data_IF_021550100221
#
_entry.id   IF_021550100221
#
_cell.length_a   1.000
_cell.length_b   1.000
_cell.length_c   1.000
_cell.angle_alpha   90.00
_cell.angle_beta   90.00
_cell.angle_gamma   90.00
#
_symmetry.space_group_name_H-M   'P 1'
#
loop_
_entity.id
_entity.type
_entity.pdbx_description
1 polymer ?
2 non-polymer ?
3 non-polymer ?
4 water ?
#
# COMPACT_ATOMS: atom_id res chain seq x y z
N UNK A 3 3.93 -1.33 19.03
CA UNK A 3 3.91 -1.12 17.59
C UNK A 3 2.89 -0.05 17.21
N UNK A 4 1.75 -0.03 17.89
CA UNK A 4 0.60 0.80 17.48
C UNK A 4 -0.16 1.25 18.72
N UNK A 5 0.14 2.45 19.21
CA UNK A 5 -0.55 2.95 20.40
C UNK A 5 -2.01 3.28 20.12
N UNK A 6 -2.81 3.07 21.15
CA UNK A 6 -4.24 3.33 21.15
C UNK A 6 -4.54 4.54 22.01
N UNK A 7 -5.45 5.40 21.55
CA UNK A 7 -5.78 6.62 22.27
C UNK A 7 -7.26 6.67 22.60
N UNK A 8 -7.58 7.16 23.81
CA UNK A 8 -8.98 7.23 24.21
C UNK A 8 -9.75 8.30 23.45
N UNK A 9 -9.07 9.33 22.97
CA UNK A 9 -9.68 10.36 22.14
C UNK A 9 -9.94 9.81 20.74
N UNK A 10 -11.21 9.48 20.46
CA UNK A 10 -11.56 8.93 19.15
C UNK A 10 -11.36 9.92 18.01
N UNK A 11 -11.18 11.22 18.31
CA UNK A 11 -10.90 12.21 17.29
C UNK A 11 -9.50 12.81 17.42
N UNK A 12 -8.56 12.04 18.00
CA UNK A 12 -7.17 12.49 18.09
C UNK A 12 -6.65 13.03 16.76
N UNK A 13 -6.99 12.37 15.64
CA UNK A 13 -6.39 12.75 14.37
C UNK A 13 -7.00 14.02 13.80
N UNK A 14 -8.13 14.48 14.32
CA UNK A 14 -8.95 15.46 13.61
C UNK A 14 -8.29 16.83 13.45
N UNK A 15 -8.46 17.40 12.26
CA UNK A 15 -8.12 18.79 11.98
C UNK A 15 -9.22 19.75 12.46
N UNK A 16 -10.45 19.26 12.55
CA UNK A 16 -11.61 20.03 12.99
C UNK A 16 -11.98 19.50 14.36
N UNK A 17 -11.67 20.27 15.40
CA UNK A 17 -11.87 19.84 16.78
C UNK A 17 -13.33 19.73 17.18
N UNK A 18 -14.25 20.35 16.44
CA UNK A 18 -15.62 20.41 16.89
C UNK A 18 -16.56 19.32 16.43
N UNK A 19 -16.02 18.15 16.11
CA UNK A 19 -16.85 17.04 15.65
C UNK A 19 -17.40 16.32 16.87
N UNK A 20 -18.70 16.03 16.86
CA UNK A 20 -19.38 15.36 17.98
C UNK A 20 -19.52 13.87 17.66
N UNK A 21 -18.72 13.04 18.32
CA UNK A 21 -18.75 11.62 17.97
C UNK A 21 -20.09 10.97 18.30
N UNK A 22 -20.84 11.53 19.24
CA UNK A 22 -22.17 11.00 19.57
C UNK A 22 -23.13 11.05 18.41
N UNK A 23 -22.84 11.89 17.42
CA UNK A 23 -23.72 12.01 16.27
C UNK A 23 -23.40 10.98 15.19
N UNK A 24 -22.29 10.25 15.32
CA UNK A 24 -21.90 9.28 14.29
C UNK A 24 -22.91 8.14 14.29
N UNK A 25 -23.42 7.77 13.12
CA UNK A 25 -24.29 6.61 12.94
C UNK A 25 -23.85 5.87 11.70
N UNK A 26 -24.10 4.55 11.59
CA UNK A 26 -24.47 3.68 12.69
C UNK A 26 -23.29 3.57 13.64
N UNK A 27 -23.38 2.67 14.61
CA UNK A 27 -22.33 2.51 15.60
C UNK A 27 -20.97 2.29 14.93
N UNK A 28 -20.00 3.17 15.16
CA UNK A 28 -18.73 3.06 14.44
C UNK A 28 -17.86 1.94 14.97
N UNK A 29 -17.16 1.28 14.06
CA UNK A 29 -16.08 0.38 14.44
C UNK A 29 -14.78 1.12 14.12
N UNK A 30 -14.00 1.41 15.14
CA UNK A 30 -12.79 2.23 14.99
C UNK A 30 -11.61 1.36 14.59
N UNK A 31 -10.82 1.89 13.65
CA UNK A 31 -9.59 1.22 13.22
C UNK A 31 -8.60 1.24 14.38
N UNK A 32 -7.93 0.09 14.63
CA UNK A 32 -6.95 0.03 15.71
C UNK A 32 -5.55 -0.27 15.21
N UNK A 33 -5.34 -0.35 13.92
CA UNK A 33 -3.99 -0.50 13.37
C UNK A 33 -3.40 0.85 13.04
N UNK A 34 -2.14 0.83 12.58
CA UNK A 34 -1.40 2.08 12.40
C UNK A 34 -0.58 2.03 11.14
N UNK A 35 -1.05 1.28 10.14
CA UNK A 35 -0.37 1.29 8.88
C UNK A 35 -0.65 2.53 8.03
N UNK A 36 0.18 2.69 7.00
CA UNK A 36 -0.03 3.82 6.08
C UNK A 36 -1.40 3.73 5.39
N UNK A 37 -2.13 4.85 5.37
CA UNK A 37 -3.37 4.97 4.60
C UNK A 37 -3.15 5.98 3.48
N UNK A 38 -4.11 6.05 2.56
CA UNK A 38 -3.91 6.85 1.35
C UNK A 38 -5.13 7.69 1.06
N UNK A 39 -4.88 8.90 0.52
CA UNK A 39 -5.98 9.77 0.12
C UNK A 39 -5.65 10.43 -1.20
N UNK A 40 -6.48 10.17 -2.21
CA UNK A 40 -6.41 10.95 -3.45
C UNK A 40 -7.01 12.31 -3.16
N UNK A 41 -6.31 13.35 -3.58
CA UNK A 41 -6.84 14.69 -3.42
C UNK A 41 -6.20 15.54 -4.50
N UNK A 42 -7.02 16.36 -5.17
CA UNK A 42 -6.53 17.16 -6.30
C UNK A 42 -5.77 18.40 -5.86
N UNK A 43 -5.86 18.77 -4.59
CA UNK A 43 -5.12 19.92 -4.07
C UNK A 43 -3.66 19.54 -3.90
N UNK A 44 -2.78 20.48 -4.26
CA UNK A 44 -1.33 20.20 -4.23
C UNK A 44 -0.75 20.31 -2.85
N UNK A 45 0.51 19.86 -2.71
CA UNK A 45 1.09 19.72 -1.37
C UNK A 45 1.37 21.04 -0.68
N UNK A 46 1.56 22.13 -1.41
CA UNK A 46 1.83 23.33 -0.65
C UNK A 46 0.56 23.82 0.04
N UNK A 47 -0.59 23.38 -0.42
CA UNK A 47 -1.86 23.64 0.25
C UNK A 47 -2.13 22.60 1.34
N UNK A 48 -2.07 21.30 0.98
CA UNK A 48 -2.47 20.24 1.89
C UNK A 48 -1.50 20.11 3.05
N UNK A 49 -0.18 20.22 2.78
CA UNK A 49 0.78 20.12 3.89
C UNK A 49 0.58 21.27 4.89
N UNK A 50 0.08 22.42 4.43
CA UNK A 50 -0.12 23.56 5.32
C UNK A 50 -1.42 23.46 6.11
N UNK A 51 -2.48 22.93 5.49
CA UNK A 51 -3.81 22.99 6.10
C UNK A 51 -4.23 21.66 6.71
N UNK A 52 -3.64 20.56 6.30
CA UNK A 52 -4.23 19.29 6.67
C UNK A 52 -5.46 19.01 5.82
N UNK A 53 -6.16 17.93 6.18
CA UNK A 53 -7.39 17.53 5.47
C UNK A 53 -8.57 17.87 6.39
N UNK A 54 -9.24 19.00 6.11
CA UNK A 54 -10.41 19.40 6.86
C UNK A 54 -11.65 18.78 6.25
N UNK A 55 -12.62 18.49 7.11
CA UNK A 55 -13.87 17.96 6.62
C UNK A 55 -14.75 19.10 6.07
N UNK A 56 -15.64 18.74 5.14
CA UNK A 56 -16.38 19.78 4.42
C UNK A 56 -17.43 20.44 5.30
N UNK A 57 -18.12 19.66 6.13
CA UNK A 57 -19.24 20.24 6.88
C UNK A 57 -19.38 19.48 8.21
N UNK A 58 -18.61 19.91 9.22
CA UNK A 58 -18.66 19.25 10.51
C UNK A 58 -19.94 19.58 11.26
N UNK A 59 -20.40 20.82 11.15
CA UNK A 59 -21.53 21.24 11.95
C UNK A 59 -22.82 20.62 11.46
N UNK A 60 -23.01 20.56 10.14
CA UNK A 60 -24.34 20.26 9.60
C UNK A 60 -24.34 19.21 8.50
N UNK A 61 -23.22 18.55 8.27
CA UNK A 61 -23.10 17.56 7.22
C UNK A 61 -23.75 16.20 7.54
N UNK A 62 -23.54 15.27 6.63
CA UNK A 62 -24.11 13.92 6.70
C UNK A 62 -23.31 13.09 7.69
N UNK A 63 -23.86 12.89 8.91
CA UNK A 63 -23.17 12.11 9.93
C UNK A 63 -23.41 10.62 9.81
N UNK A 64 -24.34 10.16 8.97
CA UNK A 64 -24.51 8.73 8.78
C UNK A 64 -23.46 8.22 7.80
N UNK A 65 -22.53 7.36 8.28
CA UNK A 65 -21.43 6.85 7.48
C UNK A 65 -21.95 6.11 6.25
N UNK A 66 -23.00 5.30 6.43
CA UNK A 66 -23.52 4.52 5.32
C UNK A 66 -24.04 5.45 4.23
N UNK A 67 -24.81 6.47 4.63
CA UNK A 67 -25.33 7.38 3.63
C UNK A 67 -24.20 8.14 2.94
N UNK A 68 -23.21 8.60 3.71
CA UNK A 68 -22.09 9.33 3.12
C UNK A 68 -21.34 8.48 2.13
N UNK A 69 -21.03 7.24 2.50
CA UNK A 69 -20.24 6.35 1.63
C UNK A 69 -20.99 6.07 0.34
N UNK A 70 -22.30 5.86 0.42
CA UNK A 70 -23.05 5.48 -0.76
C UNK A 70 -23.26 6.68 -1.69
N UNK A 71 -23.34 7.90 -1.16
CA UNK A 71 -23.51 9.10 -2.00
C UNK A 71 -22.65 10.21 -1.42
N UNK A 72 -21.54 10.54 -2.09
CA UNK A 72 -20.72 11.64 -1.63
C UNK A 72 -21.57 12.90 -1.48
N UNK A 73 -21.45 13.55 -0.32
CA UNK A 73 -22.19 14.74 0.06
C UNK A 73 -21.44 15.42 1.19
N UNK A 74 -21.71 16.70 1.47
CA UNK A 74 -20.91 17.36 2.52
C UNK A 74 -21.11 16.68 3.88
N UNK A 75 -20.01 16.46 4.60
CA UNK A 75 -20.01 15.56 5.73
C UNK A 75 -18.92 15.95 6.72
N UNK A 76 -18.95 15.42 7.93
CA UNK A 76 -17.86 15.63 8.88
C UNK A 76 -16.68 14.69 8.66
N UNK A 77 -16.69 13.89 7.59
CA UNK A 77 -15.69 12.88 7.34
C UNK A 77 -14.74 13.25 6.21
N UNK A 78 -13.49 12.85 6.35
CA UNK A 78 -12.54 12.83 5.25
C UNK A 78 -12.18 11.38 4.97
N UNK A 79 -12.31 10.98 3.71
CA UNK A 79 -12.05 9.60 3.30
C UNK A 79 -10.56 9.34 3.04
N UNK A 80 -10.12 8.14 3.45
CA UNK A 80 -8.82 7.53 3.12
C UNK A 80 -9.06 6.06 2.84
N UNK A 81 -8.02 5.38 2.37
CA UNK A 81 -8.12 3.97 2.00
C UNK A 81 -6.92 3.21 2.56
N UNK A 82 -7.16 1.96 2.91
CA UNK A 82 -6.07 1.02 3.17
C UNK A 82 -5.26 0.69 1.94
N UNK A 83 -5.82 0.97 0.73
CA UNK A 83 -5.26 0.50 -0.55
C UNK A 83 -4.39 1.57 -1.20
N UNK A 84 -3.06 1.33 -1.15
CA UNK A 84 -2.12 2.23 -1.84
C UNK A 84 -2.55 2.58 -3.25
N UNK A 85 -3.15 1.62 -3.96
CA UNK A 85 -3.42 1.78 -5.38
C UNK A 85 -4.80 2.35 -5.66
N UNK A 86 -5.58 2.73 -4.63
CA UNK A 86 -6.95 3.18 -4.93
C UNK A 86 -6.94 4.39 -5.89
N UNK A 87 -5.89 5.20 -5.81
CA UNK A 87 -5.80 6.40 -6.66
C UNK A 87 -6.02 6.09 -8.12
N UNK A 88 -5.73 4.86 -8.54
CA UNK A 88 -5.85 4.49 -9.94
C UNK A 88 -7.30 4.51 -10.39
N UNK A 89 -8.24 4.43 -9.45
CA UNK A 89 -9.64 4.37 -9.87
C UNK A 89 -10.23 5.76 -10.12
N UNK A 90 -9.46 6.82 -9.86
CA UNK A 90 -9.86 8.19 -10.19
C UNK A 90 -9.51 8.50 -11.64
N UNK A 91 -10.36 9.26 -12.31
CA UNK A 91 -9.95 9.81 -13.60
C UNK A 91 -8.85 10.83 -13.38
N UNK A 92 -9.09 11.79 -12.49
CA UNK A 92 -8.07 12.83 -12.18
C UNK A 92 -7.78 12.80 -10.68
N UNK A 93 -6.94 11.87 -10.24
CA UNK A 93 -6.55 11.81 -8.84
C UNK A 93 -5.81 13.08 -8.43
N UNK A 94 -4.81 13.46 -9.23
CA UNK A 94 -3.97 14.61 -8.95
C UNK A 94 -2.81 14.16 -8.08
N UNK A 95 -3.12 13.74 -6.88
CA UNK A 95 -2.11 13.44 -5.90
C UNK A 95 -2.55 12.28 -5.03
N UNK A 96 -1.63 11.37 -4.76
CA UNK A 96 -1.86 10.28 -3.78
C UNK A 96 -1.13 10.64 -2.47
N UNK A 97 -1.87 11.09 -1.46
CA UNK A 97 -1.30 11.45 -0.15
C UNK A 97 -1.17 10.24 0.73
N UNK A 98 -0.04 10.17 1.43
CA UNK A 98 0.26 9.08 2.35
C UNK A 98 0.04 9.58 3.78
N UNK A 99 -0.80 8.86 4.52
CA UNK A 99 -1.29 9.28 5.82
C UNK A 99 -0.87 8.30 6.90
N UNK A 100 -0.36 8.82 8.01
CA UNK A 100 0.01 7.98 9.17
C UNK A 100 -0.70 8.63 10.36
N UNK A 101 -1.94 8.21 10.62
CA UNK A 101 -2.79 8.87 11.60
C UNK A 101 -3.44 7.83 12.49
N UNK A 102 -3.69 8.14 13.75
CA UNK A 102 -4.35 7.19 14.64
C UNK A 102 -5.85 7.16 14.38
N UNK A 103 -6.44 5.97 14.56
CA UNK A 103 -7.88 5.87 14.58
C UNK A 103 -8.58 5.93 13.24
N UNK A 104 -9.70 6.65 13.21
CA UNK A 104 -10.58 6.65 12.06
C UNK A 104 -11.61 5.53 12.13
N UNK A 105 -12.68 5.71 11.37
CA UNK A 105 -13.76 4.71 11.30
C UNK A 105 -13.45 3.72 10.19
N UNK A 106 -13.42 2.41 10.52
CA UNK A 106 -13.19 1.40 9.48
C UNK A 106 -14.52 1.17 8.79
N UNK A 107 -14.65 1.65 7.56
CA UNK A 107 -15.95 1.68 6.94
C UNK A 107 -16.52 0.27 6.77
N UNK A 108 -15.73 -0.66 6.22
CA UNK A 108 -16.32 -1.97 5.94
C UNK A 108 -16.61 -2.73 7.20
N UNK A 109 -15.85 -2.50 8.26
CA UNK A 109 -16.21 -3.12 9.52
C UNK A 109 -17.48 -2.52 10.11
N UNK A 110 -17.78 -1.27 9.77
CA UNK A 110 -18.94 -0.57 10.33
C UNK A 110 -20.21 -0.86 9.55
N UNK A 111 -20.12 -0.93 8.20
CA UNK A 111 -21.30 -1.05 7.37
C UNK A 111 -21.28 -2.31 6.53
N UNK A 112 -20.29 -3.18 6.72
CA UNK A 112 -20.16 -4.42 5.96
C UNK A 112 -19.28 -4.26 4.71
N UNK A 113 -18.99 -5.39 4.06
CA UNK A 113 -18.09 -5.39 2.91
C UNK A 113 -18.82 -5.81 1.64
N UNK A 114 -20.18 -5.73 1.62
CA UNK A 114 -20.98 -6.10 0.43
C UNK A 114 -21.55 -4.90 -0.31
N UNK A 115 -21.52 -3.72 0.29
CA UNK A 115 -22.05 -2.53 -0.37
C UNK A 115 -21.22 -2.18 -1.60
N UNK A 116 -21.90 -1.49 -2.51
CA UNK A 116 -21.25 -0.69 -3.54
C UNK A 116 -20.09 0.05 -2.91
N UNK A 117 -18.96 0.00 -3.59
CA UNK A 117 -17.75 0.70 -3.17
C UNK A 117 -16.97 -0.05 -2.09
N UNK A 118 -17.36 -1.25 -1.66
CA UNK A 118 -16.57 -1.90 -0.63
C UNK A 118 -15.12 -2.13 -1.03
N UNK A 119 -14.83 -2.21 -2.33
CA UNK A 119 -13.43 -2.37 -2.72
C UNK A 119 -12.58 -1.11 -2.50
N UNK A 120 -13.16 0.01 -2.07
CA UNK A 120 -12.37 1.16 -1.63
C UNK A 120 -11.69 0.94 -0.30
N UNK A 121 -12.08 -0.11 0.46
CA UNK A 121 -11.49 -0.42 1.77
C UNK A 121 -11.18 0.85 2.56
N UNK A 122 -12.22 1.62 2.84
CA UNK A 122 -12.14 2.99 3.29
C UNK A 122 -12.00 3.10 4.81
N UNK A 123 -11.27 4.13 5.24
CA UNK A 123 -11.24 4.59 6.62
C UNK A 123 -11.69 6.03 6.60
N UNK A 124 -12.76 6.36 7.33
CA UNK A 124 -13.33 7.71 7.33
C UNK A 124 -12.95 8.42 8.61
N UNK A 125 -12.35 9.58 8.50
CA UNK A 125 -11.84 10.30 9.66
C UNK A 125 -12.83 11.41 10.04
N UNK A 126 -13.54 11.29 11.17
CA UNK A 126 -14.44 12.36 11.58
C UNK A 126 -13.64 13.57 12.02
N UNK A 127 -13.95 14.73 11.42
CA UNK A 127 -13.16 15.92 11.66
C UNK A 127 -11.85 15.93 10.90
N UNK A 128 -11.66 15.00 9.97
CA UNK A 128 -10.52 15.08 9.06
C UNK A 128 -9.22 14.65 9.72
N UNK A 129 -8.11 15.16 9.16
CA UNK A 129 -6.78 14.66 9.49
C UNK A 129 -5.84 15.85 9.59
N UNK A 130 -5.30 16.12 10.79
CA UNK A 130 -4.38 17.25 10.91
C UNK A 130 -3.06 16.98 10.17
N UNK A 131 -2.41 18.08 9.78
CA UNK A 131 -1.28 18.00 8.85
C UNK A 131 -0.11 17.20 9.40
N UNK A 132 0.05 17.12 10.73
CA UNK A 132 1.17 16.37 11.32
C UNK A 132 1.05 14.88 11.07
N UNK A 133 -0.11 14.39 10.62
CA UNK A 133 -0.30 12.98 10.32
C UNK A 133 -0.24 12.69 8.84
N UNK A 134 0.24 13.62 8.03
CA UNK A 134 0.38 13.40 6.58
C UNK A 134 1.86 13.21 6.32
N UNK A 135 2.25 12.03 5.87
CA UNK A 135 3.67 11.72 5.65
C UNK A 135 4.20 12.54 4.48
N UNK A 136 3.46 12.56 3.38
CA UNK A 136 3.99 13.02 2.09
C UNK A 136 3.01 12.70 0.99
N UNK A 137 3.48 12.78 -0.24
CA UNK A 137 2.55 12.72 -1.38
C UNK A 137 3.32 12.25 -2.58
N UNK A 138 2.62 11.58 -3.50
CA UNK A 138 3.16 11.37 -4.85
C UNK A 138 2.16 11.89 -5.86
N UNK A 139 2.58 12.73 -6.80
CA UNK A 139 1.69 13.12 -7.91
C UNK A 139 1.33 11.92 -8.77
N UNK A 140 0.17 11.99 -9.40
CA UNK A 140 -0.35 10.89 -10.22
C UNK A 140 -0.46 11.30 -11.67
N UNK A 141 0.14 10.51 -12.53
CA UNK A 141 -0.01 10.71 -13.97
C UNK A 141 -1.34 10.15 -14.43
N UNK A 142 -2.17 11.03 -14.99
CA UNK A 142 -3.53 10.68 -15.35
C UNK A 142 -3.58 9.58 -16.39
N UNK A 143 -2.80 9.70 -17.48
CA UNK A 143 -2.83 8.76 -18.59
C UNK A 143 -2.49 7.33 -18.14
N UNK A 144 -1.42 7.18 -17.35
CA UNK A 144 -0.94 5.85 -17.02
C UNK A 144 -1.47 5.38 -15.69
N UNK A 145 -2.17 6.25 -14.98
CA UNK A 145 -2.68 5.93 -13.65
C UNK A 145 -1.57 5.39 -12.76
N UNK A 146 -0.45 6.09 -12.76
CA UNK A 146 0.71 5.69 -11.97
C UNK A 146 1.24 6.88 -11.20
N UNK A 147 1.93 6.58 -10.12
CA UNK A 147 2.60 7.64 -9.36
C UNK A 147 3.85 8.07 -10.08
N UNK A 148 4.10 9.39 -10.03
CA UNK A 148 5.29 9.97 -10.67
C UNK A 148 6.34 9.97 -9.56
N UNK A 149 6.98 8.80 -9.36
CA UNK A 149 7.74 8.55 -8.14
C UNK A 149 8.94 9.48 -7.97
N UNK A 150 9.53 9.99 -9.05
CA UNK A 150 10.63 10.93 -8.89
C UNK A 150 10.17 12.29 -8.39
N UNK A 151 8.86 12.54 -8.34
CA UNK A 151 8.34 13.84 -7.93
C UNK A 151 7.51 13.72 -6.66
N UNK A 152 7.63 12.60 -5.96
CA UNK A 152 7.03 12.54 -4.61
C UNK A 152 7.72 13.54 -3.69
N UNK A 153 7.03 13.91 -2.62
CA UNK A 153 7.54 14.92 -1.68
C UNK A 153 7.16 14.56 -0.26
N UNK A 154 8.09 14.79 0.69
CA UNK A 154 7.82 14.67 2.11
C UNK A 154 7.14 15.93 2.66
N UNK A 155 6.29 15.70 3.67
CA UNK A 155 5.64 16.79 4.36
C UNK A 155 6.54 17.28 5.49
N UNK A 156 7.03 18.54 5.46
CA UNK A 156 7.90 19.02 6.53
C UNK A 156 7.23 19.02 7.89
N UNK A 157 5.89 18.99 7.96
CA UNK A 157 5.17 19.01 9.23
C UNK A 157 4.85 17.61 9.76
N UNK A 158 5.22 16.56 9.04
CA UNK A 158 4.93 15.21 9.53
C UNK A 158 5.65 14.96 10.85
N UNK A 159 4.91 14.45 11.84
CA UNK A 159 5.48 14.16 13.16
C UNK A 159 5.25 12.69 13.49
N UNK A 160 6.25 11.83 13.31
CA UNK A 160 6.13 10.42 13.73
C UNK A 160 5.67 10.26 15.18
N UNK A 161 4.84 9.22 15.40
CA UNK A 161 4.25 8.96 16.71
C UNK A 161 4.27 7.48 17.06
N UNK A 162 4.86 6.64 16.24
CA UNK A 162 5.10 5.23 16.56
C UNK A 162 6.15 4.64 15.63
N UNK B 3 -9.39 -5.10 -14.81
CA UNK B 3 -8.98 -6.41 -14.31
C UNK B 3 -7.52 -6.68 -14.64
N UNK B 4 -6.99 -7.77 -14.10
CA UNK B 4 -5.58 -8.08 -14.27
C UNK B 4 -5.43 -9.06 -15.42
N UNK B 5 -4.67 -8.72 -16.45
CA UNK B 5 -4.34 -9.72 -17.46
C UNK B 5 -3.61 -10.90 -16.82
N UNK B 6 -3.95 -12.10 -17.26
CA UNK B 6 -3.30 -13.33 -16.83
C UNK B 6 -2.48 -13.86 -17.97
N UNK B 7 -1.35 -14.50 -17.65
CA UNK B 7 -0.47 -15.08 -18.65
C UNK B 7 -0.32 -16.58 -18.44
N UNK B 8 -0.31 -17.31 -19.55
CA UNK B 8 -0.10 -18.76 -19.54
C UNK B 8 1.23 -19.11 -18.88
N UNK B 9 2.27 -18.33 -19.18
CA UNK B 9 3.58 -18.50 -18.57
C UNK B 9 3.50 -18.11 -17.10
N UNK B 10 3.54 -19.11 -16.22
CA UNK B 10 3.54 -18.85 -14.79
C UNK B 10 4.80 -18.13 -14.31
N UNK B 11 5.85 -18.07 -15.11
CA UNK B 11 7.05 -17.32 -14.72
C UNK B 11 7.30 -16.16 -15.67
N UNK B 12 6.24 -15.56 -16.19
CA UNK B 12 6.33 -14.43 -17.10
C UNK B 12 7.18 -13.30 -16.52
N UNK B 13 7.13 -13.11 -15.20
CA UNK B 13 7.84 -12.00 -14.59
C UNK B 13 9.33 -12.23 -14.47
N UNK B 14 9.79 -13.48 -14.70
CA UNK B 14 11.11 -13.88 -14.22
C UNK B 14 12.24 -13.13 -14.91
N UNK B 15 13.22 -12.75 -14.10
CA UNK B 15 14.50 -12.26 -14.60
C UNK B 15 15.41 -13.39 -15.03
N UNK B 16 15.22 -14.57 -14.47
CA UNK B 16 16.03 -15.74 -14.76
C UNK B 16 15.18 -16.81 -15.42
N UNK B 17 15.69 -17.43 -16.48
CA UNK B 17 14.95 -18.59 -16.92
C UNK B 17 15.59 -19.84 -16.34
N UNK B 18 15.04 -20.98 -16.71
CA UNK B 18 15.46 -22.23 -16.15
C UNK B 18 14.67 -22.66 -14.94
N UNK B 19 13.73 -21.84 -14.49
CA UNK B 19 12.88 -22.28 -13.39
C UNK B 19 11.99 -23.41 -13.87
N UNK B 20 12.08 -24.54 -13.20
CA UNK B 20 11.16 -25.64 -13.45
C UNK B 20 10.00 -25.53 -12.46
N UNK B 21 8.85 -25.08 -12.96
CA UNK B 21 7.70 -24.89 -12.08
C UNK B 21 7.25 -26.20 -11.46
N UNK B 22 7.52 -27.33 -12.15
CA UNK B 22 7.16 -28.64 -11.62
C UNK B 22 7.84 -28.95 -10.29
N UNK B 23 8.98 -28.32 -9.99
CA UNK B 23 9.74 -28.61 -8.77
C UNK B 23 9.26 -27.82 -7.54
N UNK B 24 8.34 -26.88 -7.71
CA UNK B 24 7.87 -26.09 -6.59
C UNK B 24 7.04 -26.97 -5.65
N UNK B 25 7.36 -26.93 -4.36
CA UNK B 25 6.56 -27.60 -3.35
C UNK B 25 6.27 -26.66 -2.19
N UNK B 26 5.11 -26.82 -1.51
CA UNK B 26 3.96 -27.63 -1.95
C UNK B 26 3.28 -27.01 -3.18
N UNK B 27 2.13 -27.53 -3.64
CA UNK B 27 1.47 -27.04 -4.83
C UNK B 27 1.28 -25.53 -4.72
N UNK B 28 1.79 -24.75 -5.66
CA UNK B 28 1.73 -23.28 -5.54
C UNK B 28 0.34 -22.76 -5.80
N UNK B 29 -0.09 -21.80 -5.00
CA UNK B 29 -1.28 -21.03 -5.28
C UNK B 29 -0.82 -19.70 -5.85
N UNK B 30 -1.07 -19.47 -7.13
CA UNK B 30 -0.55 -18.29 -7.80
C UNK B 30 -1.41 -17.05 -7.56
N UNK B 31 -0.73 -15.91 -7.41
CA UNK B 31 -1.40 -14.65 -7.25
C UNK B 31 -2.04 -14.27 -8.58
N UNK B 32 -3.30 -13.85 -8.55
CA UNK B 32 -4.01 -13.47 -9.77
C UNK B 32 -4.32 -11.97 -9.83
N UNK B 33 -3.94 -11.22 -8.81
CA UNK B 33 -4.20 -9.79 -8.77
C UNK B 33 -2.99 -9.06 -9.32
N UNK B 34 -3.12 -7.75 -9.40
CA UNK B 34 -2.06 -6.99 -10.04
C UNK B 34 -1.90 -5.65 -9.37
N UNK B 35 -2.05 -5.64 -8.06
CA UNK B 35 -1.70 -4.44 -7.32
C UNK B 35 -0.20 -4.31 -7.07
N UNK B 36 0.18 -3.13 -6.61
CA UNK B 36 1.58 -2.89 -6.26
C UNK B 36 2.04 -3.82 -5.13
N UNK B 37 3.22 -4.42 -5.32
CA UNK B 37 3.91 -5.18 -4.29
C UNK B 37 5.18 -4.44 -3.90
N UNK B 38 5.82 -4.90 -2.84
CA UNK B 38 6.96 -4.18 -2.28
C UNK B 38 8.09 -5.14 -1.95
N UNK B 39 9.32 -4.67 -2.12
CA UNK B 39 10.49 -5.47 -1.74
C UNK B 39 11.50 -4.55 -1.09
N UNK B 40 11.85 -4.87 0.14
CA UNK B 40 13.00 -4.23 0.80
C UNK B 40 14.28 -4.86 0.30
N UNK B 41 15.23 -4.01 -0.13
CA UNK B 41 16.51 -4.52 -0.62
C UNK B 41 17.57 -3.49 -0.26
N UNK B 42 18.76 -3.98 0.12
CA UNK B 42 19.80 -3.04 0.50
C UNK B 42 20.51 -2.48 -0.72
N UNK B 43 20.32 -3.07 -1.90
CA UNK B 43 20.98 -2.56 -3.09
C UNK B 43 20.25 -1.35 -3.61
N UNK B 44 21.05 -0.35 -4.08
CA UNK B 44 20.49 0.89 -4.55
C UNK B 44 19.96 0.78 -5.96
N UNK B 45 19.22 1.83 -6.37
CA UNK B 45 18.51 1.76 -7.65
C UNK B 45 19.42 1.76 -8.85
N UNK B 46 20.63 2.33 -8.75
CA UNK B 46 21.56 2.20 -9.87
C UNK B 46 21.82 0.74 -10.22
N UNK B 47 21.85 -0.15 -9.23
CA UNK B 47 22.01 -1.58 -9.48
C UNK B 47 20.67 -2.23 -9.81
N UNK B 48 19.64 -1.98 -8.98
CA UNK B 48 18.41 -2.75 -9.10
C UNK B 48 17.66 -2.38 -10.36
N UNK B 49 17.58 -1.09 -10.70
CA UNK B 49 16.86 -0.73 -11.92
C UNK B 49 17.53 -1.25 -13.17
N UNK B 50 18.86 -1.44 -13.14
CA UNK B 50 19.59 -1.96 -14.29
C UNK B 50 19.48 -3.48 -14.40
N UNK B 51 19.54 -4.20 -13.25
CA UNK B 51 19.60 -5.66 -13.26
C UNK B 51 18.25 -6.33 -13.01
N UNK B 52 17.28 -5.66 -12.37
CA UNK B 52 16.13 -6.41 -11.90
C UNK B 52 16.49 -7.18 -10.65
N UNK B 53 15.52 -7.95 -10.17
CA UNK B 53 15.73 -8.83 -9.02
C UNK B 53 15.96 -10.27 -9.49
N UNK B 54 17.21 -10.70 -9.50
CA UNK B 54 17.47 -12.09 -9.88
C UNK B 54 17.42 -12.97 -8.65
N UNK B 55 17.02 -14.22 -8.86
CA UNK B 55 17.02 -15.14 -7.74
C UNK B 55 18.41 -15.71 -7.52
N UNK B 56 18.69 -16.09 -6.26
CA UNK B 56 20.04 -16.50 -5.90
C UNK B 56 20.41 -17.88 -6.46
N UNK B 57 19.46 -18.84 -6.49
CA UNK B 57 19.82 -20.19 -6.97
C UNK B 57 18.63 -20.88 -7.64
N UNK B 58 18.44 -20.59 -8.93
CA UNK B 58 17.38 -21.24 -9.69
C UNK B 58 17.73 -22.70 -9.97
N UNK B 59 19.01 -23.01 -10.14
CA UNK B 59 19.37 -24.32 -10.66
C UNK B 59 19.12 -25.40 -9.63
N UNK B 60 19.58 -25.19 -8.39
CA UNK B 60 19.39 -26.22 -7.38
C UNK B 60 19.15 -25.61 -6.00
N UNK B 61 18.47 -24.47 -5.92
CA UNK B 61 18.20 -23.85 -4.65
C UNK B 61 17.04 -24.54 -3.93
N UNK B 62 16.58 -23.90 -2.85
CA UNK B 62 15.51 -24.45 -2.04
C UNK B 62 14.18 -24.17 -2.74
N UNK B 63 13.60 -25.21 -3.34
CA UNK B 63 12.31 -25.08 -4.03
C UNK B 63 11.12 -25.31 -3.12
N UNK B 64 11.32 -25.78 -1.89
CA UNK B 64 10.20 -25.87 -0.97
C UNK B 64 9.94 -24.50 -0.37
N UNK B 65 8.73 -23.99 -0.60
CA UNK B 65 8.36 -22.65 -0.15
C UNK B 65 8.35 -22.57 1.37
N UNK B 66 7.84 -23.62 2.04
CA UNK B 66 7.80 -23.57 3.49
C UNK B 66 9.20 -23.52 4.09
N UNK B 67 10.11 -24.36 3.60
CA UNK B 67 11.48 -24.31 4.10
C UNK B 67 12.11 -22.95 3.88
N UNK B 68 11.93 -22.39 2.67
CA UNK B 68 12.58 -21.13 2.32
C UNK B 68 12.07 -19.96 3.16
N UNK B 69 10.76 -19.96 3.46
CA UNK B 69 10.14 -18.89 4.26
C UNK B 69 10.55 -18.99 5.72
N UNK B 70 10.70 -20.21 6.25
CA UNK B 70 11.08 -20.31 7.65
C UNK B 70 12.55 -20.00 7.85
N UNK B 71 13.40 -20.45 6.92
CA UNK B 71 14.84 -20.30 7.02
C UNK B 71 15.35 -19.78 5.68
N UNK B 72 15.70 -18.50 5.63
CA UNK B 72 16.26 -17.93 4.41
C UNK B 72 17.52 -18.70 4.02
N UNK B 73 17.65 -18.94 2.72
CA UNK B 73 18.66 -19.82 2.10
C UNK B 73 18.54 -19.64 0.59
N UNK B 74 19.60 -19.91 -0.18
CA UNK B 74 19.53 -19.62 -1.62
C UNK B 74 18.44 -20.42 -2.34
N UNK B 75 17.70 -19.77 -3.23
CA UNK B 75 16.43 -20.32 -3.72
C UNK B 75 16.15 -19.79 -5.11
N UNK B 76 15.18 -20.37 -5.81
CA UNK B 76 14.74 -19.78 -7.09
C UNK B 76 13.80 -18.60 -6.91
N UNK B 77 13.53 -18.19 -5.68
CA UNK B 77 12.50 -17.20 -5.41
C UNK B 77 13.09 -15.85 -5.02
N UNK B 78 12.37 -14.81 -5.42
CA UNK B 78 12.61 -13.46 -4.90
C UNK B 78 11.37 -13.07 -4.13
N UNK B 79 11.57 -12.68 -2.87
CA UNK B 79 10.46 -12.32 -1.99
C UNK B 79 10.02 -10.89 -2.21
N UNK B 80 8.69 -10.72 -2.19
CA UNK B 80 8.02 -9.41 -2.14
C UNK B 80 6.88 -9.51 -1.13
N UNK B 81 6.23 -8.36 -0.84
CA UNK B 81 5.13 -8.36 0.09
C UNK B 81 3.96 -7.55 -0.46
N UNK B 82 2.75 -7.98 -0.10
CA UNK B 82 1.57 -7.13 -0.31
C UNK B 82 1.59 -5.85 0.52
N UNK B 83 2.41 -5.81 1.60
CA UNK B 83 2.39 -4.75 2.62
C UNK B 83 3.38 -3.66 2.30
N UNK B 84 2.86 -2.50 1.91
CA UNK B 84 3.69 -1.33 1.68
C UNK B 84 4.61 -1.06 2.85
N UNK B 85 4.16 -1.33 4.09
CA UNK B 85 4.92 -0.95 5.29
C UNK B 85 5.88 -2.03 5.80
N UNK B 86 6.02 -3.16 5.10
CA UNK B 86 6.89 -4.21 5.63
C UNK B 86 8.32 -3.70 5.82
N UNK B 87 8.72 -2.69 5.03
CA UNK B 87 10.08 -2.16 5.16
C UNK B 87 10.40 -1.69 6.56
N UNK B 88 9.37 -1.31 7.33
CA UNK B 88 9.59 -0.80 8.68
C UNK B 88 10.13 -1.86 9.61
N UNK B 89 9.93 -3.13 9.30
CA UNK B 89 10.37 -4.23 10.15
C UNK B 89 11.80 -4.63 9.84
N UNK B 94 17.06 -0.50 3.82
CA UNK B 94 17.60 0.61 3.05
C UNK B 94 16.67 1.22 1.98
N UNK B 95 16.08 0.36 1.16
CA UNK B 95 15.20 0.83 0.09
C UNK B 95 13.92 0.02 0.04
N UNK B 96 12.80 0.69 -0.23
CA UNK B 96 11.49 0.07 -0.41
C UNK B 96 11.20 0.16 -1.91
N UNK B 97 11.41 -0.95 -2.63
CA UNK B 97 11.10 -1.03 -4.05
C UNK B 97 9.61 -1.32 -4.28
N UNK B 98 9.06 -0.67 -5.29
CA UNK B 98 7.66 -0.79 -5.69
C UNK B 98 7.61 -1.63 -6.95
N UNK B 99 6.86 -2.73 -6.91
CA UNK B 99 6.84 -3.74 -7.96
C UNK B 99 5.44 -3.83 -8.56
N UNK B 100 5.35 -3.87 -9.89
CA UNK B 100 4.08 -4.09 -10.59
C UNK B 100 4.38 -5.24 -11.56
N UNK B 101 4.19 -6.48 -11.11
CA UNK B 101 4.61 -7.68 -11.83
C UNK B 101 3.47 -8.67 -11.87
N UNK B 102 3.32 -9.41 -12.98
CA UNK B 102 2.29 -10.45 -13.03
C UNK B 102 2.68 -11.70 -12.26
N UNK B 103 1.67 -12.35 -11.68
CA UNK B 103 1.91 -13.66 -11.12
C UNK B 103 2.56 -13.67 -9.75
N UNK B 104 3.47 -14.61 -9.53
CA UNK B 104 4.06 -14.84 -8.23
C UNK B 104 3.25 -15.83 -7.42
N UNK B 105 3.93 -16.46 -6.46
CA UNK B 105 3.32 -17.45 -5.57
C UNK B 105 2.79 -16.73 -4.35
N UNK B 106 1.49 -16.83 -4.10
CA UNK B 106 0.98 -16.26 -2.86
C UNK B 106 1.37 -17.18 -1.71
N UNK B 107 2.29 -16.72 -0.84
CA UNK B 107 2.91 -17.62 0.13
C UNK B 107 1.88 -18.14 1.15
N UNK B 108 1.10 -17.24 1.76
CA UNK B 108 0.17 -17.69 2.79
C UNK B 108 -0.93 -18.55 2.23
N UNK B 109 -1.35 -18.32 0.97
CA UNK B 109 -2.34 -19.25 0.39
C UNK B 109 -1.74 -20.61 0.09
N UNK B 110 -0.44 -20.65 -0.10
CA UNK B 110 0.26 -21.87 -0.44
C UNK B 110 0.65 -22.69 0.80
N UNK B 111 1.15 -22.03 1.86
CA UNK B 111 1.65 -22.78 3.01
C UNK B 111 0.86 -22.49 4.27
N UNK B 112 -0.22 -21.72 4.19
CA UNK B 112 -1.00 -21.37 5.36
C UNK B 112 -0.56 -20.06 5.97
N UNK B 113 -1.39 -19.55 6.87
CA UNK B 113 -1.15 -18.25 7.49
C UNK B 113 -0.88 -18.37 8.98
N UNK B 114 -0.49 -19.55 9.45
CA UNK B 114 -0.14 -19.67 10.85
C UNK B 114 1.35 -19.76 11.10
N UNK B 115 2.17 -19.93 10.05
CA UNK B 115 3.60 -20.03 10.28
C UNK B 115 4.14 -18.71 10.86
N UNK B 116 5.38 -18.80 11.34
CA UNK B 116 6.09 -17.70 11.98
C UNK B 116 5.89 -16.37 11.24
N UNK B 117 6.32 -16.31 10.00
CA UNK B 117 6.43 -15.02 9.33
C UNK B 117 5.18 -14.66 8.53
N UNK B 118 4.01 -15.16 8.91
CA UNK B 118 2.82 -14.99 8.07
C UNK B 118 2.41 -13.52 7.92
N UNK B 119 2.63 -12.70 8.94
CA UNK B 119 2.26 -11.29 8.77
C UNK B 119 3.12 -10.56 7.74
N UNK B 120 4.15 -11.21 7.14
CA UNK B 120 4.89 -10.63 6.03
C UNK B 120 4.11 -10.65 4.73
N UNK B 121 2.96 -11.34 4.68
CA UNK B 121 2.04 -11.42 3.55
C UNK B 121 2.84 -11.43 2.23
N UNK B 122 3.64 -12.48 2.07
CA UNK B 122 4.62 -12.52 1.01
C UNK B 122 4.08 -13.04 -0.30
N UNK B 123 4.67 -12.57 -1.40
CA UNK B 123 4.50 -13.15 -2.73
C UNK B 123 5.89 -13.50 -3.22
N UNK B 124 6.13 -14.75 -3.56
CA UNK B 124 7.46 -15.26 -3.92
C UNK B 124 7.51 -15.47 -5.43
N UNK B 125 8.45 -14.78 -6.12
CA UNK B 125 8.50 -14.85 -7.57
C UNK B 125 9.56 -15.84 -8.02
N UNK B 126 9.17 -16.98 -8.57
CA UNK B 126 10.17 -17.95 -9.07
C UNK B 126 10.84 -17.43 -10.33
N UNK B 127 12.18 -17.44 -10.33
CA UNK B 127 12.94 -16.77 -11.36
C UNK B 127 13.11 -15.29 -11.14
N UNK B 128 12.59 -14.74 -10.02
CA UNK B 128 12.76 -13.31 -9.76
C UNK B 128 11.83 -12.41 -10.57
N UNK B 129 12.28 -11.17 -10.78
CA UNK B 129 11.43 -10.10 -11.31
C UNK B 129 12.24 -9.27 -12.29
N UNK B 130 11.85 -9.29 -13.57
CA UNK B 130 12.56 -8.46 -14.54
C UNK B 130 12.43 -6.97 -14.21
N UNK B 131 13.44 -6.19 -14.63
CA UNK B 131 13.47 -4.77 -14.31
C UNK B 131 12.26 -3.99 -14.87
N UNK B 132 11.66 -4.46 -15.98
CA UNK B 132 10.55 -3.69 -16.52
C UNK B 132 9.34 -3.74 -15.62
N UNK B 133 9.35 -4.58 -14.61
CA UNK B 133 8.24 -4.66 -13.66
C UNK B 133 8.55 -3.96 -12.35
N UNK B 134 9.67 -3.25 -12.26
CA UNK B 134 9.97 -2.47 -11.06
C UNK B 134 9.55 -1.02 -11.34
N UNK B 135 8.56 -0.53 -10.61
CA UNK B 135 8.05 0.83 -10.82
C UNK B 135 9.10 1.85 -10.42
N UNK B 136 9.71 1.67 -9.26
CA UNK B 136 10.53 2.71 -8.69
C UNK B 136 10.90 2.32 -7.28
N UNK B 137 11.35 3.30 -6.49
CA UNK B 137 11.90 3.01 -5.17
C UNK B 137 11.73 4.24 -4.30
N UNK B 138 11.62 4.00 -2.98
CA UNK B 138 11.76 5.09 -2.00
C UNK B 138 12.85 4.69 -1.04
N UNK B 139 13.91 5.49 -0.86
CA UNK B 139 14.84 5.26 0.25
C UNK B 139 14.13 5.41 1.60
N UNK B 140 14.71 4.79 2.63
CA UNK B 140 14.12 4.71 3.96
C UNK B 140 14.92 5.57 4.94
N UNK B 141 14.21 6.37 5.73
CA UNK B 141 14.81 7.13 6.83
C UNK B 141 14.94 6.20 8.04
N UNK B 142 16.17 5.87 8.40
CA UNK B 142 16.42 4.88 9.46
C UNK B 142 16.01 5.37 10.81
N UNK B 143 16.01 6.69 11.00
CA UNK B 143 15.72 7.25 12.32
C UNK B 143 14.26 7.08 12.67
N UNK B 144 13.39 7.21 11.67
CA UNK B 144 11.95 7.15 11.84
C UNK B 144 11.32 5.95 11.16
N UNK B 145 12.11 5.12 10.48
CA UNK B 145 11.57 4.01 9.67
C UNK B 145 10.40 4.48 8.81
N UNK B 146 10.63 5.54 8.04
CA UNK B 146 9.65 6.10 7.13
C UNK B 146 10.35 6.35 5.81
N UNK B 147 9.63 6.26 4.71
CA UNK B 147 10.20 6.59 3.40
C UNK B 147 10.57 8.06 3.31
N UNK B 148 11.72 8.32 2.68
CA UNK B 148 12.16 9.70 2.42
C UNK B 148 11.46 10.08 1.11
N UNK B 149 10.22 10.58 1.22
CA UNK B 149 9.40 10.66 0.02
C UNK B 149 9.92 11.69 -0.97
N UNK B 150 10.64 12.72 -0.52
CA UNK B 150 11.28 13.62 -1.49
C UNK B 150 12.45 13.01 -2.25
N UNK B 151 12.89 11.79 -1.93
CA UNK B 151 13.99 11.11 -2.60
C UNK B 151 13.55 9.83 -3.30
N UNK B 152 12.23 9.59 -3.43
CA UNK B 152 11.80 8.45 -4.26
C UNK B 152 12.20 8.69 -5.73
N UNK B 153 12.29 7.60 -6.47
CA UNK B 153 12.79 7.67 -7.84
C UNK B 153 12.04 6.67 -8.71
N UNK B 154 11.64 7.14 -9.90
CA UNK B 154 11.08 6.27 -10.92
C UNK B 154 12.16 5.45 -11.62
N UNK B 155 11.81 4.21 -11.97
CA UNK B 155 12.66 3.37 -12.80
C UNK B 155 12.38 3.67 -14.27
N UNK B 156 13.36 4.14 -15.04
CA UNK B 156 13.11 4.43 -16.46
C UNK B 156 12.75 3.21 -17.27
N UNK B 157 13.04 2.00 -16.79
CA UNK B 157 12.73 0.80 -17.55
C UNK B 157 11.34 0.25 -17.24
N UNK B 158 10.62 0.84 -16.28
CA UNK B 158 9.25 0.38 -16.00
C UNK B 158 8.39 0.44 -17.24
N UNK B 159 7.72 -0.69 -17.54
CA UNK B 159 6.85 -0.82 -18.70
C UNK B 159 5.47 -1.26 -18.25
N UNK B 160 4.50 -0.37 -18.16
CA UNK B 160 3.14 -0.78 -17.76
C UNK B 160 2.61 -1.85 -18.67
N UNK B 161 1.80 -2.72 -18.09
CA UNK B 161 1.19 -3.83 -18.82
C UNK B 161 -0.28 -3.97 -18.51
N UNK B 162 -0.84 -3.04 -17.72
CA UNK B 162 -2.28 -2.96 -17.45
C UNK B 162 -2.63 -1.55 -16.93
X LIG C 1 -14.28 14.73 -1.72
X LIG C 1 -14.03 14.60 -0.30
X LIG C 1 -15.60 15.34 -2.20
X LIG C 1 -13.11 15.60 -2.34
X LIG C 1 -13.16 15.94 -3.72
X LIG C 1 -12.29 17.17 -3.95
X LIG C 1 -12.77 18.24 -3.17
X LIG C 1 -10.86 17.00 -3.44
X LIG C 1 -10.05 16.32 -4.41
X LIG C 1 -10.37 18.41 -3.22
X LIG C 1 -10.06 19.04 -4.48
X LIG C 1 -11.66 19.07 -2.75
X LIG C 1 -11.81 19.13 -1.30
X LIG C 1 -12.13 18.08 -0.47
X LIG C 1 -12.30 18.47 0.82
X LIG C 1 -12.09 19.83 0.82
X LIG C 1 -12.12 20.88 1.84
X LIG C 1 -12.39 20.62 3.13
X LIG C 1 -11.86 22.12 1.41
X LIG C 1 -11.62 22.41 0.13
X LIG C 1 -11.56 21.51 -0.87
X LIG C 1 -11.78 20.20 -0.56
X LIG C 1 -14.26 13.34 -2.54
X LIG C 1 -12.96 12.39 -2.88
X LIG C 1 -12.39 12.73 -4.20
X LIG C 1 -12.09 12.39 -1.64
X LIG C 1 -13.73 11.02 -2.85
X LIG C 1 -14.44 10.44 -3.95
X LIG C 1 -15.32 9.34 -3.36
X LIG C 1 -14.45 8.30 -2.92
X LIG C 1 -16.11 9.78 -2.15
X LIG C 1 -17.36 9.04 -2.09
X LIG C 1 -15.22 9.36 -1.00
X LIG C 1 -15.96 9.16 0.21
X LIG C 1 -14.61 8.05 -1.51
X LIG C 1 -13.27 7.68 -1.03
X LIG C 1 -12.23 8.51 -1.30
X LIG C 1 -10.91 8.20 -0.95
X LIG C 1 -9.81 9.12 -1.32
X LIG C 1 -8.70 8.61 -1.46
X LIG C 1 -10.07 10.40 -1.64
X LIG C 1 -10.57 6.92 -0.22
X LIG C 1 -11.77 6.07 -0.08
X LIG C 1 -13.07 6.48 -0.43
X LIG D 1 -12.97 11.41 -10.76
X LIG D 1 -12.79 9.94 -11.15
X LIG D 1 -13.80 12.27 -11.73
X LIG D 1 -11.60 12.08 -10.58
X LIG D 1 -13.65 11.64 -9.28
X LIG D 1 -14.96 10.97 -8.65
X LIG D 1 -16.15 10.99 -9.62
X LIG D 1 -15.12 11.64 -7.30
X LIG D 1 -14.65 9.40 -8.54
X LIG D 1 -13.47 8.95 -7.85
X LIG D 1 -13.72 7.54 -7.34
X LIG D 1 -14.76 7.62 -6.37
X LIG D 1 -14.22 6.65 -8.48
X LIG D 1 -13.80 5.29 -8.30
X LIG D 1 -15.72 6.65 -8.29
X LIG D 1 -16.35 5.45 -8.75
X LIG D 1 -15.80 6.74 -6.77
X LIG D 1 -17.04 7.40 -6.41
X LIG D 1 -17.76 8.26 -7.16
X LIG D 1 -18.85 8.69 -6.48
X LIG D 1 -18.85 8.02 -5.28
X LIG D 1 -19.70 7.99 -4.10
X LIG D 1 -20.75 8.65 -4.04
X LIG D 1 -19.34 7.19 -3.07
X LIG D 1 -18.19 6.47 -3.09
X LIG D 1 -17.87 5.70 -2.00
X LIG D 1 -17.34 6.46 -4.16
X LIG D 1 -17.63 7.21 -5.25
X LIG E 1 17.23 -12.13 0.15
X LIG E 1 18.34 -13.19 0.31
X LIG E 1 16.46 -12.17 -1.12
X LIG E 1 17.90 -10.64 0.21
X LIG E 1 18.73 -10.26 1.29
X LIG E 1 19.81 -9.38 0.67
X LIG E 1 20.62 -10.12 -0.23
X LIG E 1 19.28 -8.21 -0.16
X LIG E 1 18.97 -7.10 0.70
X LIG E 1 20.45 -7.92 -1.05
X LIG E 1 21.38 -7.22 -0.21
X LIG E 1 21.07 -9.27 -1.31
X LIG E 1 20.65 -9.95 -2.55
X LIG E 1 19.48 -10.58 -2.76
X LIG E 1 19.45 -11.16 -3.99
X LIG E 1 20.64 -10.92 -4.60
X LIG E 1 21.23 -11.27 -5.91
X LIG E 1 20.57 -12.00 -6.83
X LIG E 1 22.49 -10.84 -6.14
X LIG E 1 23.16 -10.11 -5.20
X LIG E 1 22.68 -9.76 -4.01
X LIG E 1 21.43 -10.14 -3.65
X LIG E 1 16.31 -12.20 1.43
X LIG E 1 15.17 -11.12 1.75
X LIG E 1 14.47 -10.67 0.48
X LIG E 1 15.75 -10.08 2.66
X LIG E 1 14.20 -12.05 2.62
X LIG E 1 13.65 -13.25 2.09
X LIG E 1 12.84 -13.81 3.23
X LIG E 1 12.48 -12.67 4.01
X LIG E 1 11.54 -14.45 2.75
X LIG E 1 11.58 -15.88 2.80
X LIG E 1 10.51 -13.93 3.73
X LIG E 1 10.40 -14.82 4.86
X LIG E 1 11.06 -12.55 4.10
X LIG E 1 10.46 -11.48 3.24
X LIG E 1 11.19 -10.45 2.71
X LIG E 1 10.61 -9.47 1.89
X LIG E 1 11.36 -8.30 1.32
X LIG E 1 10.68 -7.28 1.13
X LIG E 1 12.68 -8.35 1.10
X LIG E 1 9.15 -9.50 1.55
X LIG E 1 8.49 -10.63 2.17
X LIG E 1 9.16 -11.56 2.96
#
# INVERSE_FOLDING_TARGET
APACPQFDDRTKAAADRGVDVDRITPEPVWRTTCGTLYRSDSRGPQVVFEEGFHAKDVQNGQYDVEKYVLVNQPSPYVSTSYDHDLYKTWYKSGYNYYVDAPGGIDVNKTIGDTHKWADQVEVAFPGGIQRKYIIGVCPVDRQTKTEIMSDCESNPHYQPWH
APACPQFDDRTKAAADRGVDVDRITPEPVWRTTCGTLYRSDSRGPQVVFEEGFHAKDVQNGQYDVEKYVLVNQPSPYVSTSYDHDLYKTWYKSGYNYYVDAPGGIDVNKTIGDTHKWADQVEVAFPGGIQRKYIIGVCPVDRQTKTEIMSDCESNPHYQPWH
NAI PA O1A O2A O5B C5B C4B O4B C3B O3B C2B O2B C1B N9A C8A N7A C5A C6A N6A N1A C2A N3A C4A O3 PN O1N O2N O5D C5D C4D O4D C3D O3D C2D O2D C1D N1N C2N C3N C7N O7N N7N C4N C5N C6N
GDP PB O1B O2B O3B O3A PA O1A O2A O5' C5' C4' O4' C3' O3' C2' O2' C1' N9 C8 N7 C5 C6 O6 N1 C2 N2 N3 C4
NAI PA O1A O2A O5B C5B C4B O4B C3B O3B C2B O2B C1B N9A C8A N7A C5A C6A N6A N1A C2A N3A C4A O3 PN O1N O2N O5D C5D C4D O4D C3D O3D C2D O2D C1D N1N C2N C3N C7N O7N N7N C4N C5N C6N
#
